data_IF_234550356151
#
_entry.id   IF_234550356151
#
_cell.length_a   1.000
_cell.length_b   1.000
_cell.length_c   1.000
_cell.angle_alpha   90.00
_cell.angle_beta   90.00
_cell.angle_gamma   90.00
#
_symmetry.space_group_name_H-M   'P 1'
#
loop_
_entity.id
_entity.type
_entity.pdbx_description
1 polymer ?
#
# COMPACT_ATOMS: atom_id res chain seq x y z
N UNK A 1 2.56 34.25 -15.36
CA UNK A 1 1.34 34.40 -14.67
C UNK A 1 0.53 32.98 -14.11
N UNK A 2 0.45 32.49 -13.26
CA UNK A 2 0.43 31.57 -12.80
C UNK A 2 -1.35 31.38 -13.03
N UNK A 3 -1.78 30.38 -13.80
CA UNK A 3 -3.25 29.89 -13.81
C UNK A 3 -4.10 29.90 -12.65
N UNK A 4 -3.42 30.22 -11.61
CA UNK A 4 -4.14 30.11 -10.46
C UNK A 4 -4.62 31.58 -9.99
N UNK A 5 -3.80 32.62 -11.01
CA UNK A 5 -4.81 34.15 -11.00
C UNK A 5 -6.12 34.68 -11.67
N UNK A 6 -6.39 33.65 -12.25
CA UNK A 6 -7.73 33.26 -13.02
C UNK A 6 -8.72 33.00 -12.05
N UNK A 7 -8.85 32.33 -10.93
CA UNK A 7 -9.62 31.95 -10.40
C UNK A 7 -9.52 32.28 -8.85
N UNK A 8 -9.20 33.46 -8.55
CA UNK A 8 -9.50 34.34 -7.72
C UNK A 8 -10.34 34.96 -7.66
N UNK A 9 -11.98 34.42 -7.96
CA UNK A 9 -13.28 35.03 -7.41
C UNK A 9 -14.18 34.03 -6.09
N UNK A 10 -14.38 35.26 -5.29
CA UNK A 10 -15.14 34.44 -4.14
C UNK A 10 -16.44 33.67 -4.14
N UNK A 11 -16.89 33.01 -4.10
CA UNK A 11 -18.53 32.38 -3.72
C UNK A 11 -18.27 31.64 -2.29
N UNK A 12 -19.13 31.42 -1.38
CA UNK A 12 -18.87 30.86 -0.49
C UNK A 12 -18.42 29.50 -0.70
N UNK A 13 -17.07 28.92 -0.44
CA UNK A 13 -17.00 27.54 -0.65
C UNK A 13 -18.13 26.80 0.15
N UNK A 14 -18.32 25.69 -0.57
CA UNK A 14 -18.81 24.57 0.08
C UNK A 14 -17.83 23.72 1.09
N UNK A 15 -18.08 23.47 2.12
CA UNK A 15 -17.16 23.11 3.46
C UNK A 15 -16.25 22.05 2.61
N UNK A 16 -15.12 22.24 2.30
CA UNK A 16 -14.26 21.11 1.99
C UNK A 16 -14.52 19.41 2.52
N UNK A 17 -14.61 20.15 3.92
CA UNK A 17 -15.27 18.36 4.52
C UNK A 17 -16.54 17.85 4.26
N UNK A 18 -17.61 18.66 3.64
CA UNK A 18 -18.69 18.38 3.39
C UNK A 18 -18.93 17.59 2.20
N UNK A 19 -17.51 18.14 1.05
CA UNK A 19 -17.48 17.44 -0.35
C UNK A 19 -16.86 16.41 -0.36
N UNK A 20 -15.68 16.05 0.57
CA UNK A 20 -15.23 14.98 0.98
C UNK A 20 -15.89 14.02 1.65
N UNK A 21 -16.43 14.12 2.74
CA UNK A 21 -18.08 13.16 3.33
C UNK A 21 -19.14 12.66 1.92
N UNK A 22 -19.06 13.72 0.98
CA UNK A 22 -20.39 12.83 0.05
C UNK A 22 -19.75 11.79 -1.03
N UNK A 23 -18.03 12.27 -1.26
CA UNK A 23 -17.57 11.30 -2.09
C UNK A 23 -17.37 10.20 -1.30
N UNK A 24 -17.31 10.20 -0.22
CA UNK A 24 -16.82 9.13 0.73
C UNK A 24 -17.79 8.34 0.98
N UNK A 25 -19.21 9.22 0.85
CA UNK A 25 -20.38 7.82 1.44
C UNK A 25 -20.94 7.36 -0.07
N UNK A 26 -20.10 7.65 -1.25
CA UNK A 26 -20.65 6.98 -2.56
C UNK A 26 -20.09 5.47 -2.10
N UNK A 27 -20.99 4.58 -2.32
CA UNK A 27 -20.47 2.89 -2.32
C UNK A 27 -21.51 2.07 -3.06
N UNK A 28 -20.99 0.83 -2.88
CA UNK A 28 -22.40 0.09 -3.50
C UNK A 28 -22.51 -1.05 -2.23
N UNK A 29 -23.74 -1.44 -1.75
CA UNK A 29 -24.23 -2.97 -0.89
C UNK A 29 -23.32 -4.12 -1.42
N UNK A 30 -23.02 -4.68 -0.30
CA UNK A 30 -22.01 -5.94 -0.19
C UNK A 30 -23.54 -7.16 -0.19
N UNK A 31 -23.48 -8.21 0.17
CA UNK A 31 -24.25 -9.13 0.22
C UNK A 31 -24.64 -9.28 1.43
N UNK A 32 -23.98 -9.25 2.29
CA UNK A 32 -23.56 -9.04 4.09
C UNK A 32 -24.74 -7.76 4.50
N UNK A 33 -25.10 -6.87 3.50
CA UNK A 33 -26.03 -5.74 3.88
C UNK A 33 -25.52 -4.64 3.77
N UNK A 34 -23.90 -4.03 4.54
CA UNK A 34 -23.26 -2.87 4.17
C UNK A 34 -22.79 -2.28 3.13
N UNK A 35 -23.23 -1.02 2.79
CA UNK A 35 -22.60 -0.11 1.91
C UNK A 35 -21.03 0.25 1.93
N UNK A 36 -20.25 -0.36 1.18
CA UNK A 36 -18.75 -0.17 1.16
C UNK A 36 -18.47 1.49 0.30
N UNK A 37 -18.24 1.95 0.98
CA UNK A 37 -17.56 3.40 0.44
C UNK A 37 -16.13 2.96 1.01
N UNK A 38 -15.49 4.24 0.49
CA UNK A 38 -13.79 4.57 0.74
C UNK A 38 -14.10 4.55 2.06
N UNK A 39 -14.56 5.29 2.91
CA UNK A 39 -14.89 5.48 4.35
C UNK A 39 -15.02 4.54 5.31
N UNK A 40 -15.93 3.73 4.91
CA UNK A 40 -16.23 2.61 5.72
C UNK A 40 -15.26 1.40 5.41
N UNK A 41 -14.45 1.38 4.40
CA UNK A 41 -13.18 0.35 3.99
C UNK A 41 -12.28 1.13 4.42
N UNK A 42 -11.87 2.23 4.68
CA UNK A 42 -10.67 2.58 5.72
C UNK A 42 -10.97 2.06 7.02
N UNK A 43 -12.02 2.12 7.82
CA UNK A 43 -12.50 2.03 9.26
C UNK A 43 -11.94 0.70 9.69
N UNK A 44 -12.46 -0.44 8.33
CA UNK A 44 -11.42 -2.07 8.68
C UNK A 44 -9.74 -1.93 8.75
N UNK A 45 -9.56 -2.27 9.74
CA UNK A 45 -8.47 -2.16 10.62
C UNK A 45 -7.28 -2.69 9.78
N UNK A 46 -7.61 -3.87 8.98
CA UNK A 46 -7.06 -4.95 8.36
C UNK A 46 -6.74 -3.96 6.86
N UNK A 47 -7.86 -3.90 6.33
CA UNK A 47 -7.80 -2.35 4.89
C UNK A 47 -6.83 -1.52 4.82
N UNK A 48 -6.77 -0.36 5.98
CA UNK A 48 -6.24 0.72 6.46
C UNK A 48 -4.52 0.33 6.80
N UNK A 49 -4.31 -1.15 7.69
CA UNK A 49 -3.11 -1.83 7.56
C UNK A 49 -2.41 -2.09 6.43
N UNK A 50 -2.59 -2.62 5.38
CA UNK A 50 -2.41 -2.94 4.26
C UNK A 50 -1.86 -1.72 3.39
N UNK A 51 -3.24 -0.41 3.33
CA UNK A 51 -2.80 0.26 2.85
C UNK A 51 -1.28 1.32 3.28
N UNK A 52 -1.42 1.61 4.32
CA UNK A 52 -0.33 2.07 4.96
C UNK A 52 1.07 0.74 5.09
N UNK A 53 0.98 -0.19 5.04
CA UNK A 53 2.42 -1.10 4.75
C UNK A 53 3.09 -0.89 3.23
N UNK A 54 1.92 -0.80 2.77
CA UNK A 54 2.48 -0.57 1.31
C UNK A 54 3.09 0.81 0.97
N UNK A 55 2.03 1.76 1.29
CA UNK A 55 2.29 3.28 0.99
C UNK A 55 3.50 3.93 1.66
N UNK A 56 3.63 3.24 2.87
CA UNK A 56 5.09 3.86 3.90
C UNK A 56 6.34 2.85 3.38
N UNK A 57 6.22 1.71 2.75
CA UNK A 57 7.21 1.10 2.53
C UNK A 57 7.67 1.17 0.80
N UNK A 58 6.79 1.75 0.26
CA UNK A 58 7.17 2.63 -0.89
C UNK A 58 7.35 4.32 -0.40
N UNK A 59 7.38 4.68 0.30
CA UNK A 59 7.42 6.06 0.68
C UNK A 59 8.68 6.52 1.37
N UNK A 60 9.25 5.51 2.73
CA UNK A 60 10.30 5.64 3.08
C UNK A 60 11.57 5.01 2.12
N UNK A 61 11.45 4.58 0.86
CA UNK A 61 12.93 4.27 0.09
C UNK A 61 12.99 5.58 -0.79
N UNK A 62 14.47 6.08 -1.09
CA UNK A 62 14.58 6.92 -1.78
C UNK A 62 14.07 6.70 -2.98
N UNK A 63 13.66 7.50 -3.45
CA UNK A 63 13.48 7.29 -5.24
C UNK A 63 14.07 8.77 -5.81
N UNK A 64 14.75 8.74 -6.15
CA UNK A 64 15.79 9.63 -7.53
C UNK A 64 15.97 9.42 -8.50
N UNK A 65 16.33 10.10 -9.42
CA UNK A 65 16.56 10.43 -11.19
C UNK A 65 18.09 10.22 -10.95
N UNK A 66 18.42 9.06 -11.89
CA UNK A 66 19.61 8.97 -12.47
C UNK A 66 20.15 8.81 -13.70
N UNK A 67 21.41 9.04 -14.02
CA UNK A 67 22.06 9.29 -15.97
C UNK A 67 22.94 7.84 -15.94
N UNK A 68 22.77 7.28 -17.10
CA UNK A 68 23.47 6.29 -17.32
C UNK A 68 24.39 6.72 -18.55
N UNK A 69 25.71 6.58 -18.34
CA UNK A 69 26.46 6.97 -19.44
C UNK A 69 27.35 6.37 -19.54
N UNK A 70 27.90 5.77 -21.25
CA UNK A 70 29.04 5.16 -21.44
C UNK A 70 30.28 6.10 -21.36
N UNK A 71 31.84 5.96 -20.83
CA UNK A 71 32.55 6.36 -20.61
C UNK A 71 33.71 5.21 -20.55
N UNK A 72 34.59 5.32 -22.08
CA UNK A 72 35.71 4.45 -21.75
C UNK A 72 35.36 3.05 -22.60
N UNK A 73 33.77 2.89 -22.76
CA UNK A 73 32.85 1.39 -22.87
C UNK A 73 32.47 0.88 -21.56
N UNK A 74 33.06 1.91 -20.77
CA UNK A 74 32.30 0.94 -19.18
C UNK A 74 30.72 2.20 -19.24
N UNK A 75 30.05 1.58 -18.16
CA UNK A 75 28.74 1.98 -17.85
C UNK A 75 28.84 2.45 -16.47
N UNK A 76 28.53 3.76 -16.27
CA UNK A 76 28.58 4.96 -15.28
C UNK A 76 27.12 4.98 -14.58
N UNK A 77 27.01 4.87 -14.12
CA UNK A 77 25.37 5.51 -13.20
C UNK A 77 26.06 6.72 -12.34
N UNK A 78 24.68 7.58 -12.24
CA UNK A 78 25.10 9.00 -11.69
C UNK A 78 23.52 9.14 -11.07
N UNK A 79 23.83 9.92 -9.99
CA UNK A 79 22.04 10.45 -9.34
C UNK A 79 22.35 11.69 -10.42
N UNK A 80 21.27 12.43 -10.75
CA UNK A 80 21.38 13.33 -11.61
C UNK A 80 20.54 14.80 -11.10
N UNK A 81 21.44 15.18 -10.22
CA UNK A 81 21.39 15.85 -9.28
C UNK A 81 21.13 17.17 -9.76
N UNK A 82 21.44 17.61 -10.81
CA UNK A 82 21.84 19.20 -11.99
C UNK A 82 20.25 19.05 -12.63
N UNK A 83 19.72 18.08 -12.38
CA UNK A 83 18.41 17.83 -13.64
C UNK A 83 17.22 18.39 -12.82
N UNK A 84 16.39 18.99 -12.74
CA UNK A 84 15.74 19.97 -12.09
C UNK A 84 14.40 18.59 -11.77
N UNK A 85 14.08 17.65 -12.34
CA UNK A 85 13.01 16.05 -11.88
C UNK A 85 13.84 15.66 -10.60
N UNK A 86 15.27 16.19 -10.25
CA UNK A 86 15.95 15.28 -9.64
C UNK A 86 15.20 15.69 -8.23
N UNK A 87 15.31 16.75 -7.70
CA UNK A 87 14.87 17.69 -6.31
C UNK A 87 13.35 17.84 -6.25
N UNK A 88 12.59 17.82 -7.62
CA UNK A 88 11.05 17.34 -7.41
C UNK A 88 10.58 16.00 -7.06
N UNK A 89 11.31 14.79 -6.78
CA UNK A 89 11.12 13.56 -6.79
C UNK A 89 11.40 13.15 -5.43
N UNK A 90 13.02 13.39 -5.74
CA UNK A 90 13.34 13.53 -4.04
C UNK A 90 13.30 14.56 -2.80
N UNK A 91 12.92 15.72 -2.86
CA UNK A 91 13.12 16.30 -2.15
C UNK A 91 11.76 17.23 -1.72
N UNK A 92 11.01 17.80 -3.11
CA UNK A 92 9.93 18.60 -2.84
C UNK A 92 8.88 18.63 -4.09
N UNK A 93 7.85 18.07 -4.25
CA UNK A 93 6.87 18.12 -5.67
C UNK A 93 6.42 18.87 -5.55
N UNK A 94 5.94 19.74 -4.40
CA UNK A 94 5.27 21.21 -4.34
C UNK A 94 5.72 22.26 -2.95
N UNK A 95 5.22 23.56 -2.91
CA UNK A 95 5.30 23.83 -1.54
C UNK A 95 5.11 23.67 -0.67
N UNK A 96 3.54 22.41 -0.09
CA UNK A 96 3.02 21.99 0.80
C UNK A 96 4.07 20.50 1.40
N UNK A 97 3.76 19.60 0.34
CA UNK A 97 4.78 18.35 0.80
C UNK A 97 5.67 18.20 0.55
N UNK A 98 6.32 16.95 1.60
CA UNK A 98 7.48 16.24 1.78
C UNK A 98 7.53 15.21 0.47
N UNK A 99 8.68 14.77 -0.24
CA UNK A 99 8.67 13.96 -1.37
C UNK A 99 8.34 12.20 -0.46
N UNK A 100 8.40 11.83 0.80
CA UNK A 100 7.53 10.62 1.52
C UNK A 100 6.23 11.00 1.75
N UNK A 101 5.30 12.53 2.04
CA UNK A 101 4.06 12.58 2.08
C UNK A 101 3.29 12.17 0.63
N UNK A 102 3.94 12.75 -0.24
CA UNK A 102 3.57 12.87 -1.63
C UNK A 102 3.78 11.00 -2.02
N UNK A 103 4.66 10.40 -1.86
CA UNK A 103 4.74 9.18 -2.56
C UNK A 103 3.81 8.03 -1.65
N UNK A 104 3.27 8.56 -0.02
CA UNK A 104 2.47 8.16 0.27
C UNK A 104 1.30 7.74 0.27
N UNK A 105 1.04 9.21 -0.47
CA UNK A 105 -0.45 9.76 -0.81
C UNK A 105 -0.29 9.14 -2.01
N UNK A 106 0.41 9.15 -3.22
CA UNK A 106 0.40 8.13 -4.27
C UNK A 106 0.04 6.93 -4.17
N UNK A 107 0.87 6.23 -3.58
CA UNK A 107 0.78 4.55 -3.26
C UNK A 107 -0.78 4.37 -2.81
N UNK A 108 -1.21 5.50 -1.89
CA UNK A 108 -2.79 4.89 -1.32
C UNK A 108 -3.65 4.97 -2.32
N UNK A 109 -3.38 5.92 -2.78
CA UNK A 109 -4.80 5.91 -3.75
C UNK A 109 -4.56 5.33 -5.27
N UNK A 110 -3.13 5.10 -5.69
CA UNK A 110 -2.91 3.69 -6.65
C UNK A 110 -3.44 2.47 -6.12
N UNK A 111 -2.89 2.12 -5.07
CA UNK A 111 -3.44 0.93 -4.75
C UNK A 111 -4.82 0.58 -4.31
N UNK A 112 -6.14 1.87 -4.15
CA UNK A 112 -7.04 1.85 -4.29
C UNK A 112 -7.82 1.80 -5.82
N UNK A 113 -6.73 1.99 -6.74
CA UNK A 113 -7.27 1.98 -8.19
C UNK A 113 -6.36 2.68 -9.06
N UNK A 114 -6.31 4.27 -8.89
CA UNK A 114 -5.73 5.38 -9.90
C UNK A 114 -5.44 6.44 -8.86
N UNK A 115 -4.08 6.82 -8.98
CA UNK A 115 -3.51 7.93 -9.02
C UNK A 115 -3.45 8.81 -9.46
N UNK A 116 -4.06 10.08 -9.45
CA UNK A 116 -3.63 11.30 -10.89
C UNK A 116 -2.81 12.31 -9.95
N UNK A 117 -1.68 12.74 -10.53
CA UNK A 117 -0.89 13.39 -10.37
C UNK A 117 -0.97 14.59 -11.68
N UNK A 118 -1.22 16.03 -11.06
CA UNK A 118 -1.39 16.94 -11.99
C UNK A 118 -0.07 17.42 -12.26
N UNK A 119 0.64 18.09 -13.72
CA UNK A 119 1.78 18.46 -13.75
C UNK A 119 1.54 20.09 -13.93
N UNK A 120 1.08 20.74 -12.67
CA UNK A 120 0.52 21.98 -12.81
C UNK A 120 1.81 23.58 -13.36
N UNK A 121 2.87 23.30 -13.13
CA UNK A 121 3.49 23.79 -13.55
C UNK A 121 5.19 23.50 -14.69
N UNK A 122 4.76 23.87 -15.51
CA UNK A 122 5.67 23.20 -16.84
C UNK A 122 6.48 24.45 -17.46
N UNK A 123 8.28 24.49 -17.07
CA UNK A 123 9.13 25.26 -16.87
C UNK A 123 9.89 24.69 -18.69
N UNK A 124 10.03 25.29 -20.20
CA UNK A 124 11.44 24.99 -20.21
C UNK A 124 10.79 23.61 -20.74
N UNK A 125 9.84 22.99 -21.20
CA UNK A 125 9.28 21.84 -21.13
C UNK A 125 9.34 21.07 -19.91
N UNK A 126 10.25 21.26 -18.87
CA UNK A 126 10.51 20.50 -17.72
C UNK A 126 9.01 20.35 -16.38
N UNK A 127 8.73 19.45 -15.98
CA UNK A 127 7.76 19.32 -14.71
C UNK A 127 8.58 20.62 -13.92
N UNK A 128 7.86 21.24 -12.88
CA UNK A 128 8.65 21.99 -11.93
C UNK A 128 7.78 21.80 -10.63
N UNK A 129 6.21 21.23 -10.76
CA UNK A 129 5.56 21.03 -9.50
C UNK A 129 4.40 20.27 -9.83
N UNK A 130 4.34 19.31 -8.97
CA UNK A 130 3.21 18.39 -9.02
C UNK A 130 2.13 18.13 -7.59
N UNK A 131 0.86 17.87 -8.29
CA UNK A 131 -0.15 17.95 -7.42
C UNK A 131 -0.92 16.76 -7.46
N UNK A 132 -1.01 16.10 -6.62
CA UNK A 132 -2.27 14.84 -6.78
C UNK A 132 -3.86 14.96 -6.34
N UNK A 133 -4.45 14.93 -7.42
CA UNK A 133 -5.62 14.83 -7.49
C UNK A 133 -6.79 14.00 -6.98
N UNK A 134 -7.76 14.19 -6.19
CA UNK A 134 -8.78 13.67 -5.84
C UNK A 134 -9.19 12.48 -6.84
N UNK A 135 -9.07 10.99 -6.42
CA UNK A 135 -9.68 10.29 -7.43
C UNK A 135 -11.22 9.93 -7.68
N UNK A 136 -11.68 10.60 -6.36
CA UNK A 136 -13.00 10.22 -6.64
C UNK A 136 -13.72 11.67 -7.87
N UNK A 137 -12.70 13.00 -7.62
CA UNK A 137 -12.99 13.67 -8.32
C UNK A 137 -12.96 13.45 -9.77
N UNK A 138 -12.38 12.24 -10.37
CA UNK A 138 -11.87 12.25 -11.87
C UNK A 138 -12.77 11.10 -12.35
N UNK A 139 -12.61 11.68 -13.45
CA UNK A 139 -13.49 10.41 -14.44
C UNK A 139 -12.39 10.32 -16.04
N UNK A 140 -11.81 9.00 -16.13
CA UNK A 140 -11.25 8.79 -17.08
C UNK A 140 -12.25 8.45 -18.43
N UNK A 141 -12.11 9.53 -19.50
CA UNK A 141 -13.02 8.92 -20.74
C UNK A 141 -12.10 8.70 -21.61
N UNK A 142 -12.08 7.85 -22.54
CA UNK A 142 -11.53 6.78 -23.04
C UNK A 142 -12.65 6.82 -24.37
N UNK A 143 -12.30 8.37 -25.56
CA UNK A 143 -13.23 8.24 -26.47
C UNK A 143 -13.54 7.25 -27.53
N UNK A 144 -12.08 6.75 -27.77
CA UNK A 144 -11.93 5.09 -28.46
C UNK A 144 -11.11 4.67 -28.35
N UNK A 145 -10.88 3.04 -28.66
CA UNK A 145 -9.97 2.03 -28.50
C UNK A 145 -8.30 2.53 -28.38
N UNK A 146 -8.21 3.68 -29.83
CA UNK A 146 -6.91 4.18 -30.73
C UNK A 146 -6.20 5.42 -29.62
N UNK A 147 -7.30 6.47 -29.34
CA UNK A 147 -6.99 7.14 -28.73
C UNK A 147 -6.07 7.77 -27.25
N UNK A 148 -5.70 8.23 -26.37
CA UNK A 148 -5.09 8.70 -25.30
C UNK A 148 -6.33 8.83 -24.42
N UNK A 149 -6.33 8.24 -23.30
CA UNK A 149 -7.59 8.75 -22.26
C UNK A 149 -7.73 10.18 -22.05
N UNK A 150 -8.94 10.83 -22.17
CA UNK A 150 -8.86 12.54 -21.47
C UNK A 150 -9.43 12.11 -20.24
N UNK A 151 -9.04 13.39 -19.12
CA UNK A 151 -9.38 13.24 -17.73
C UNK A 151 -10.14 14.53 -17.46
N UNK A 152 -11.28 14.04 -17.21
CA UNK A 152 -12.22 14.97 -16.56
C UNK A 152 -12.34 15.06 -14.95
N UNK A 153 -12.13 16.45 -14.73
CA UNK A 153 -11.74 16.74 -12.71
C UNK A 153 -13.11 17.57 -12.78
N UNK A 154 -13.82 17.41 -11.69
CA UNK A 154 -14.75 18.19 -11.10
C UNK A 154 -13.75 19.50 -9.68
N UNK A 155 -14.38 20.36 -10.32
CA UNK A 155 -14.01 21.12 -8.90
C UNK A 155 -14.39 21.16 -7.45
N UNK A 156 -14.14 21.23 -6.53
CA UNK A 156 -15.07 21.94 -5.16
C UNK A 156 -15.97 22.29 -5.46
N UNK A 157 -16.20 23.43 -6.45
CA UNK A 157 -17.01 24.48 -7.11
C UNK A 157 -18.18 23.98 -8.05
N UNK A 158 -17.85 22.72 -8.13
CA UNK A 158 -18.94 22.45 -9.25
C UNK A 158 -18.26 22.34 -10.81
N UNK A 159 -17.04 23.10 -10.82
CA UNK A 159 -16.58 23.35 -12.18
C UNK A 159 -15.93 22.11 -12.74
N UNK A 160 -15.88 21.52 -14.09
CA UNK A 160 -15.04 20.63 -14.87
C UNK A 160 -14.21 21.32 -15.40
N UNK A 161 -12.90 20.44 -15.20
CA UNK A 161 -11.43 21.29 -16.20
C UNK A 161 -11.69 19.62 -17.05
N UNK A 162 -10.97 19.64 -18.21
CA UNK A 162 -10.25 18.98 -18.92
C UNK A 162 -8.68 18.83 -18.65
N UNK A 163 -8.27 17.45 -19.15
CA UNK A 163 -7.01 17.26 -18.64
C UNK A 163 -6.83 16.51 -19.70
N UNK A 164 -5.32 16.98 -20.64
CA UNK A 164 -5.16 15.82 -21.74
C UNK A 164 -4.25 14.63 -20.95
N UNK A 165 -3.63 13.72 -21.75
CA UNK A 165 -3.03 13.26 -21.17
C UNK A 165 -1.20 13.07 -20.90
N UNK A 166 -0.78 14.56 -21.87
CA UNK A 166 0.33 15.18 -21.28
C UNK A 166 0.35 15.69 -19.70
N UNK A 167 -0.79 15.81 -19.96
CA UNK A 167 -0.91 16.90 -18.30
C UNK A 167 -0.73 15.98 -16.98
N UNK A 168 -1.43 15.00 -16.98
CA UNK A 168 -1.78 14.32 -15.68
C UNK A 168 -0.89 12.82 -16.24
N UNK A 169 -0.27 12.82 -14.97
CA UNK A 169 0.82 11.37 -14.63
C UNK A 169 -0.35 10.50 -14.27
N UNK A 170 -0.59 9.34 -14.51
CA UNK A 170 -1.67 8.60 -14.03
C UNK A 170 -0.82 7.20 -13.87
N UNK A 171 -0.79 7.01 -12.23
CA UNK A 171 -0.21 5.58 -11.86
C UNK A 171 -1.41 4.78 -11.58
N UNK A 172 -1.44 3.87 -12.30
CA UNK A 172 -2.94 3.08 -12.25
C UNK A 172 -2.66 1.52 -11.19
N UNK A 173 -3.39 0.93 -10.17
CA UNK A 173 -3.40 0.00 -9.95
C UNK A 173 -3.50 -1.66 -11.03
N UNK A 174 -3.72 -2.75 -10.29
CA UNK A 174 -3.98 -3.74 -11.44
C UNK A 174 -4.91 -3.02 -12.26
N UNK A 175 -5.04 -3.46 -13.69
CA UNK A 175 -5.65 -2.52 -14.87
C UNK A 175 -5.74 -4.00 -15.94
N UNK A 176 -7.49 -3.52 -16.33
CA UNK A 176 -7.62 -5.00 -17.50
C UNK A 176 -7.88 -4.13 -18.19
N UNK A 177 -7.90 -3.07 -19.17
CA UNK A 177 -7.69 -2.48 -20.32
C UNK A 177 -6.86 -1.37 -20.69
N UNK A 178 -5.83 -1.29 -19.33
CA UNK A 178 -4.43 -0.82 -19.45
C UNK A 178 -5.04 1.06 -19.63
N UNK A 179 -6.32 1.41 -19.07
CA UNK A 179 -6.10 2.70 -19.39
C UNK A 179 -6.92 3.56 -18.23
N UNK A 180 -7.35 2.37 -17.21
CA UNK A 180 -8.17 3.07 -15.99
C UNK A 180 -7.53 1.52 -15.33
N UNK A 181 -7.07 1.87 -13.56
CA UNK A 181 -6.91 0.48 -12.75
C UNK A 181 -7.90 -0.34 -12.54
N UNK A 182 -8.28 -1.11 -11.88
CA UNK A 182 -9.39 -1.87 -11.24
C UNK A 182 -9.98 -0.90 -9.68
N UNK A 183 -11.17 -0.51 -9.53
CA UNK A 183 -11.25 -0.33 -8.11
C UNK A 183 -11.24 -1.33 -7.24
N UNK A 184 -10.18 -1.93 -6.17
CA UNK A 184 -9.85 -2.42 -5.22
C UNK A 184 -11.29 -2.98 -4.25
N UNK A 185 -11.72 -1.59 -3.84
CA UNK A 185 -13.07 -1.57 -3.04
C UNK A 185 -14.37 -2.41 -3.33
N UNK A 186 -14.52 -2.17 -4.74
CA UNK A 186 -15.91 -3.06 -5.46
C UNK A 186 -14.74 -4.51 -5.56
N UNK A 187 -13.83 -4.53 -6.04
CA UNK A 187 -13.48 -6.21 -5.98
C UNK A 187 -13.36 -6.66 -5.07
N UNK A 188 -12.73 -6.40 -3.37
CA UNK A 188 -12.47 -6.56 -2.16
C UNK A 188 -13.90 -6.71 -1.46
N UNK A 189 -15.48 -5.84 -2.10
CA UNK A 189 -16.62 -5.46 -1.39
C UNK A 189 -17.19 -6.50 -0.40
N UNK A 190 -17.42 -7.58 -1.02
CA UNK A 190 -17.68 -9.24 -0.29
C UNK A 190 -16.91 -9.40 1.03
N UNK A 191 -15.65 -9.29 1.10
CA UNK A 191 -14.72 -9.66 1.80
C UNK A 191 -14.70 -8.52 3.17
N UNK A 192 -14.98 -7.29 2.48
CA UNK A 192 -14.91 -5.98 3.33
C UNK A 192 -16.69 -5.84 4.12
N UNK A 193 -17.30 -6.00 3.13
CA UNK A 193 -18.83 -6.03 4.01
C UNK A 193 -18.66 -6.93 4.73
N UNK A 194 -18.30 -8.27 4.99
CA UNK A 194 -18.57 -9.20 6.10
C UNK A 194 -17.87 -8.71 6.90
N UNK A 195 -16.83 -8.74 6.79
CA UNK A 195 -15.87 -7.97 8.25
C UNK A 195 -16.74 -6.69 9.07
N UNK A 196 -17.29 -6.23 7.97
CA UNK A 196 -17.65 -4.72 8.90
C UNK A 196 -19.25 -5.00 9.79
N UNK A 197 -20.28 -6.38 8.90
CA UNK A 197 -20.95 -6.85 9.31
C UNK A 197 -20.98 -8.26 10.55
N UNK A 198 -19.69 -8.75 10.59
CA UNK A 198 -19.29 -9.53 11.93
C UNK A 198 -19.05 -8.32 12.74
N UNK A 199 -18.22 -7.62 12.46
CA UNK A 199 -17.48 -6.72 13.43
C UNK A 199 -19.30 -5.79 14.40
N UNK A 200 -19.99 -5.47 13.51
CA UNK A 200 -21.86 -4.86 14.07
C UNK A 200 -21.84 -5.67 14.81
N UNK A 201 -22.17 -7.08 14.83
CA UNK A 201 -22.84 -8.23 15.03
C UNK A 201 -22.23 -8.11 16.31
N UNK A 202 -21.14 -8.41 16.61
CA UNK A 202 -20.45 -8.82 17.83
C UNK A 202 -20.25 -7.34 18.83
N UNK A 203 -20.19 -6.38 18.05
CA UNK A 203 -20.29 -4.88 18.68
C UNK A 203 -21.83 -4.80 19.57
N UNK A 204 -22.98 -5.14 18.78
CA UNK A 204 -24.10 -5.45 19.09
C UNK A 204 -24.68 -6.18 20.45
N UNK A 205 -23.81 -7.58 20.11
CA UNK A 205 -23.94 -8.42 21.15
C UNK A 205 -23.23 -8.13 22.25
N UNK A 206 -21.81 -6.85 22.33
CA UNK A 206 -21.06 -6.47 23.48
C UNK A 206 -22.05 -5.46 24.09
N UNK A 207 -22.33 -4.88 23.42
CA UNK A 207 -23.22 -3.45 23.81
C UNK A 207 -24.52 -3.52 24.72
N UNK A 208 -25.12 -5.22 24.04
CA UNK A 208 -27.00 -4.91 24.54
C UNK A 208 -26.75 -5.44 26.26
N UNK A 209 -25.49 -6.51 26.44
CA UNK A 209 -25.16 -7.64 27.66
C UNK A 209 -26.22 -8.53 27.67
N UNK A 210 -26.67 -8.64 26.76
CA UNK A 210 -27.87 -9.94 26.67
C UNK A 210 -27.24 -10.73 25.46
N UNK A 211 -26.19 -11.59 25.63
CA UNK A 211 -26.27 -13.11 25.83
C UNK A 211 -27.51 -13.78 26.07
N UNK A 212 -28.52 -14.29 25.35
CA UNK A 212 -29.94 -15.13 25.75
C UNK A 212 -28.29 -16.19 25.80
N UNK A 213 -27.46 -16.05 26.97
CA UNK A 213 -26.72 -17.15 27.74
C UNK A 213 -27.70 -18.29 28.34
N UNK A 214 -28.82 -18.36 28.73
CA UNK A 214 -29.77 -19.25 29.08
C UNK A 214 -31.51 -18.97 28.72
N UNK A 215 -32.46 -19.26 29.42
CA UNK A 215 -33.49 -19.40 29.40
C UNK A 215 -33.50 -19.48 31.13
N UNK A 216 -34.72 -18.18 31.38
CA UNK A 216 -34.84 -18.14 32.99
C UNK A 216 -36.20 -18.38 32.62
N UNK A 217 -36.41 -19.91 33.62
CA UNK A 217 -37.37 -20.44 34.20
C UNK A 217 -38.42 -20.27 35.02
N UNK A 218 -39.65 -20.20 35.33
CA UNK A 218 -40.21 -20.16 36.33
C UNK A 218 -41.54 -21.00 36.50
N UNK A 219 -41.50 -21.68 37.55
CA UNK A 219 -42.75 -22.48 37.45
C UNK A 219 -44.01 -22.00 38.04
N UNK A 220 -44.84 -22.02 36.92
CA UNK A 220 -45.76 -20.83 37.08
C UNK A 220 -46.56 -20.36 36.08
N UNK A 221 -47.64 -19.62 36.02
CA UNK A 221 -47.98 -18.58 35.40
C UNK A 221 -47.83 -17.08 35.43
N UNK A 222 -46.90 -16.68 35.07
CA UNK A 222 -46.70 -14.76 35.69
C UNK A 222 -47.81 -14.21 34.79
N UNK A 223 -48.54 -13.31 36.06
CA UNK A 223 -49.50 -11.90 35.14
C UNK A 223 -48.46 -10.86 34.65
N UNK A 224 -49.04 -10.62 33.55
CA UNK A 224 -48.53 -9.54 32.60
C UNK A 224 -47.73 -8.51 33.68
N UNK A 225 -48.51 -8.01 34.85
CA UNK A 225 -47.33 -7.08 35.51
C UNK A 225 -46.07 -7.80 35.90
N UNK A 226 -46.31 -8.91 36.52
CA UNK A 226 -45.46 -9.55 36.95
C UNK A 226 -44.01 -9.81 35.54
N UNK A 227 -44.58 -10.28 34.53
CA UNK A 227 -43.61 -10.26 33.46
C UNK A 227 -42.89 -8.72 33.41
N UNK A 228 -43.38 -7.91 33.06
CA UNK A 228 -43.25 -6.53 32.54
C UNK A 228 -41.74 -6.27 33.70
N UNK A 229 -41.98 -5.83 34.98
CA UNK A 229 -41.41 -6.29 36.04
C UNK A 229 -40.12 -6.97 35.56
N UNK A 230 -40.53 -8.63 35.77
CA UNK A 230 -38.91 -9.12 35.76
C UNK A 230 -38.77 -8.85 34.49
N UNK A 231 -39.12 -8.67 33.31
CA UNK A 231 -38.09 -8.05 32.16
C UNK A 231 -37.72 -6.73 32.09
N UNK A 232 -37.99 -5.97 33.36
CA UNK A 232 -37.20 -5.11 33.45
C UNK A 232 -36.30 -5.34 34.26
N UNK A 233 -36.41 -5.86 35.26
CA UNK A 233 -35.58 -6.09 36.63
C UNK A 233 -33.82 -7.33 35.79
N UNK A 234 -34.70 -7.91 34.90
CA UNK A 234 -33.31 -9.17 34.38
C UNK A 234 -32.42 -7.63 33.63
N UNK A 235 -33.54 -6.90 32.68
CA UNK A 235 -32.72 -5.75 31.30
C UNK A 235 -31.44 -4.89 32.29
N UNK A 236 -32.35 -4.57 33.45
CA UNK A 236 -31.32 -3.71 34.35
C UNK A 236 -30.10 -4.26 35.71
N UNK A 237 -30.38 -5.83 36.09
CA UNK A 237 -29.28 -6.21 36.73
C UNK A 237 -28.22 -7.35 35.49
N UNK A 238 -28.74 -7.97 34.62
CA UNK A 238 -27.74 -8.14 33.44
C UNK A 238 -27.50 -7.77 32.56
N UNK A 239 -28.37 -6.21 32.39
CA UNK A 239 -27.61 -5.69 30.94
C UNK A 239 -26.46 -4.99 31.26
N UNK A 240 -25.28 -5.23 30.43
CA UNK A 240 -24.02 -3.91 30.55
C UNK A 240 -22.85 -4.96 30.78
N UNK A 241 -21.93 -4.35 30.31
CA UNK A 241 -20.83 -4.84 30.55
C UNK A 241 -19.94 -4.58 32.24
N UNK A 242 -21.06 -3.89 32.74
CA UNK A 242 -20.48 -3.62 34.33
C UNK A 242 -20.86 -4.34 35.12
N UNK A 243 -22.34 -5.46 34.55
CA UNK A 243 -22.91 -6.25 35.64
C UNK A 243 -22.41 -7.61 34.78
N UNK A 244 -21.07 -7.80 34.58
CA UNK A 244 -20.70 -8.96 33.59
C UNK A 244 -19.87 -9.55 34.96
N UNK A 245 -20.41 -10.88 35.41
CA UNK A 245 -19.77 -11.43 36.75
C UNK A 245 -20.64 -11.30 37.99
N UNK A 246 -21.77 -10.05 37.64
CA UNK A 246 -22.27 -10.14 39.03
C UNK A 246 -22.92 -11.83 39.66
N UNK A 247 -23.50 -11.95 40.93
CA UNK A 247 -24.26 -13.09 41.10
C UNK A 247 -25.55 -12.59 40.92
N UNK A 248 -26.13 -14.10 40.24
CA UNK A 248 -27.87 -13.69 40.22
C UNK A 248 -28.52 -14.21 40.73
N UNK A 249 -28.94 -13.81 41.77
CA UNK A 249 -30.35 -13.70 42.85
C UNK A 249 -31.38 -14.41 42.14
N UNK A 250 -31.68 -15.45 42.65
CA UNK A 250 -33.35 -16.27 41.93
C UNK A 250 -34.14 -16.75 43.03
N UNK A 251 -35.28 -15.89 42.86
CA UNK A 251 -36.63 -16.22 44.13
C UNK A 251 -37.60 -17.41 42.84
N UNK A 252 -38.06 -17.68 43.84
CA UNK A 252 -39.60 -18.91 43.77
C UNK A 252 -39.30 -20.38 42.50
N UNK A 253 -38.03 -20.62 43.44
CA UNK A 253 -37.83 -21.85 42.37
C UNK A 253 -37.33 -21.74 40.70
N UNK A 254 -37.37 -20.76 40.56
CA UNK A 254 -36.65 -20.04 39.34
C UNK A 254 -34.73 -21.02 38.76
N UNK A 255 -35.41 -21.57 37.86
CA UNK A 255 -33.64 -21.97 37.11
C UNK A 255 -33.53 -21.42 36.03
N UNK A 256 -32.36 -21.27 36.13
CA UNK A 256 -31.24 -19.98 35.06
C UNK A 256 -30.67 -21.65 34.05
N UNK A 257 -30.94 -22.07 33.10
CA UNK A 257 -30.45 -22.64 32.12
C UNK A 257 -29.94 -22.19 30.92
N UNK A 258 -28.77 -22.58 31.46
CA UNK A 258 -27.11 -21.85 30.67
C UNK A 258 -27.39 -22.38 29.22
N UNK A 259 -27.27 -21.51 27.81
CA UNK A 259 -26.94 -22.25 26.82
C UNK A 259 -25.57 -22.45 26.88
N UNK A 260 -25.03 -23.01 26.34
CA UNK A 260 -23.70 -23.54 26.39
C UNK A 260 -23.02 -22.89 25.19
N UNK A 261 -22.72 -21.80 24.92
CA UNK A 261 -22.20 -20.98 23.51
C UNK A 261 -20.28 -21.09 23.02
N UNK A 262 -19.73 -22.26 23.68
CA UNK A 262 -18.59 -23.14 23.38
C UNK A 262 -17.87 -22.69 22.27
N UNK A 263 -18.56 -23.12 20.92
CA UNK A 263 -18.24 -23.16 19.93
C UNK A 263 -18.74 -22.34 18.88
N UNK A 264 -19.29 -21.14 19.08
CA UNK A 264 -19.59 -20.32 18.47
C UNK A 264 -18.28 -19.19 18.55
N UNK A 265 -18.02 -18.81 19.62
CA UNK A 265 -16.50 -18.15 19.94
C UNK A 265 -15.17 -18.40 19.40
N UNK A 266 -15.29 -19.54 19.52
CA UNK A 266 -13.99 -19.92 18.24
C UNK A 266 -13.94 -19.85 17.28
N UNK A 267 -15.41 -20.38 16.22
CA UNK A 267 -15.79 -19.90 15.08
C UNK A 267 -15.51 -18.76 14.44
N UNK A 268 -16.19 -17.52 15.14
CA UNK A 268 -16.40 -16.03 15.64
C UNK A 268 -14.70 -15.40 14.95
N UNK A 269 -13.44 -16.27 16.04
CA UNK A 269 -12.31 -15.70 15.91
C UNK A 269 -11.49 -16.46 14.76
N UNK A 270 -11.93 -17.08 14.05
CA UNK A 270 -11.15 -18.05 13.21
C UNK A 270 -12.02 -17.44 12.24
N UNK A 271 -12.98 -17.26 11.59
CA UNK A 271 -13.72 -16.25 10.93
C UNK A 271 -13.47 -15.15 10.49
N UNK A 272 -12.86 -14.51 11.65
CA UNK A 272 -12.65 -12.97 11.55
C UNK A 272 -10.70 -13.01 10.90
N UNK A 273 -10.14 -13.84 11.39
CA UNK A 273 -9.27 -14.32 11.12
C UNK A 273 -8.68 -14.59 9.63
N UNK A 274 -9.62 -15.48 8.93
CA UNK A 274 -9.32 -15.84 7.74
C UNK A 274 -10.12 -14.42 6.52
N UNK A 275 -11.53 -13.79 7.19
CA UNK A 275 -11.47 -12.40 5.98
C UNK A 275 -10.80 -11.44 6.45
N UNK A 276 -9.54 -11.10 7.46
CA UNK A 276 -8.36 -10.36 7.26
C UNK A 276 -7.23 -11.17 6.11
N UNK A 277 -7.23 -12.30 6.14
CA UNK A 277 -6.33 -12.82 5.68
C UNK A 277 -6.55 -12.61 3.87
N UNK A 278 -7.81 -12.65 3.36
CA UNK A 278 -8.50 -12.66 2.31
C UNK A 278 -8.51 -10.58 1.96
N UNK A 279 -8.80 -9.96 2.87
CA UNK A 279 -8.74 -8.39 2.05
C UNK A 279 -6.75 -8.38 2.08
N UNK A 280 -5.81 -8.95 2.54
CA UNK A 280 -4.53 -8.76 2.73
C UNK A 280 -3.90 -9.47 1.52
N UNK A 281 -5.20 -10.72 0.99
CA UNK A 281 -4.70 -11.15 -0.43
C UNK A 281 -5.45 -10.14 -1.51
N UNK A 282 -6.20 -9.63 -1.65
CA UNK A 282 -6.69 -8.29 -2.57
C UNK A 282 -5.35 -7.29 -2.46
N UNK A 283 -4.69 -6.89 -1.41
CA UNK A 283 -4.04 -5.86 -1.08
C UNK A 283 -2.80 -6.54 -1.53
N UNK A 284 -2.35 -7.61 -1.95
CA UNK A 284 -0.84 -8.04 -2.32
C UNK A 284 -0.29 -8.24 -1.01
N UNK A 285 -0.55 -8.09 0.06
CA UNK A 285 -0.12 -7.71 1.54
C UNK A 285 0.57 -8.86 2.20
N UNK A 286 1.59 -9.33 2.55
CA UNK A 286 1.59 -11.01 3.25
C UNK A 286 0.76 -10.95 5.25
N UNK A 287 0.12 -11.36 5.47
CA UNK A 287 -0.91 -11.31 6.48
C UNK A 287 -0.16 -10.81 7.82
N UNK A 288 0.88 -11.45 7.68
CA UNK A 288 2.18 -11.18 8.91
C UNK A 288 2.57 -9.67 9.22
N UNK A 289 2.49 -9.03 8.35
CA UNK A 289 2.80 -7.71 8.08
C UNK A 289 2.17 -6.60 8.56
N UNK A 290 0.71 -7.41 8.80
CA UNK A 290 -1.06 -6.51 9.16
C UNK A 290 -0.73 -7.05 10.79
N UNK A 291 -0.01 -7.87 11.16
CA UNK A 291 -0.50 -8.16 12.55
C UNK A 291 -0.89 -10.20 12.41
N UNK A 292 -1.49 -10.87 11.31
CA UNK A 292 -1.93 -12.39 11.22
C UNK A 292 -0.83 -13.24 11.21
N UNK A 293 -0.76 -13.89 12.78
CA UNK A 293 0.86 -14.95 12.49
C UNK A 293 0.14 -15.96 13.26
N UNK A 294 0.20 -17.49 12.67
CA UNK A 294 -0.20 -18.36 13.21
C UNK A 294 0.41 -18.98 14.26
N UNK A 295 1.89 -18.84 14.35
CA UNK A 295 3.09 -19.46 14.74
C UNK A 295 4.08 -18.22 15.07
N UNK A 296 4.55 -19.02 16.57
CA UNK A 296 5.82 -17.75 16.76
C UNK A 296 6.79 -18.35 15.77
N UNK A 297 7.42 -16.46 15.00
CA UNK A 297 8.05 -16.67 14.15
C UNK A 297 9.73 -16.85 14.92
N UNK A 298 10.34 -17.20 14.32
CA UNK A 298 11.97 -17.48 14.68
C UNK A 298 12.66 -16.93 14.30
N UNK A 299 13.92 -16.02 14.29
CA UNK A 299 14.46 -14.82 13.99
C UNK A 299 14.51 -14.86 12.21
N UNK A 300 15.25 -16.23 11.96
CA UNK A 300 15.70 -16.60 10.68
C UNK A 300 14.33 -15.81 9.85
N UNK A 301 12.50 -16.74 10.28
CA UNK A 301 11.77 -16.53 9.25
C UNK A 301 11.32 -15.39 9.63
N UNK A 302 11.35 -14.11 10.41
CA UNK A 302 11.02 -12.61 10.06
C UNK A 302 11.97 -11.81 9.21
N UNK A 303 13.24 -12.76 9.26
CA UNK A 303 13.97 -11.75 8.11
C UNK A 303 13.74 -12.07 6.55
N UNK A 304 13.33 -13.63 6.49
CA UNK A 304 12.83 -14.24 5.02
C UNK A 304 11.55 -13.15 5.23
N UNK A 305 10.48 -12.91 5.97
CA UNK A 305 9.15 -12.41 5.41
C UNK A 305 10.09 -10.91 5.22
N UNK A 306 10.82 -10.44 6.28
CA UNK A 306 10.54 -9.31 5.41
C UNK A 306 11.45 -8.98 4.04
N UNK A 307 12.40 -9.45 3.50
CA UNK A 307 12.56 -9.71 2.33
C UNK A 307 11.76 -10.20 1.23
N UNK A 308 10.87 -11.32 1.81
CA UNK A 308 9.97 -11.37 1.11
C UNK A 308 8.71 -10.18 0.65
N UNK A 309 8.66 -9.55 1.59
CA UNK A 309 7.70 -8.35 1.59
C UNK A 309 8.26 -7.20 0.73
N UNK A 310 9.31 -7.33 0.35
CA UNK A 310 10.18 -6.13 -0.36
C UNK A 310 10.26 -6.78 -1.85
N UNK A 311 10.63 -8.01 -2.49
CA UNK A 311 10.56 -8.56 -2.99
C UNK A 311 9.23 -8.51 -3.74
N UNK A 312 8.15 -9.52 -3.16
CA UNK A 312 6.70 -9.89 -3.29
C UNK A 312 5.58 -8.54 -3.68
N UNK A 313 5.39 -7.97 -2.15
CA UNK A 313 4.44 -7.02 -2.31
C UNK A 313 5.06 -5.40 -2.58
N UNK A 314 6.47 -4.93 -2.32
CA UNK A 314 6.64 -3.55 -3.09
C UNK A 314 7.58 -3.36 -3.44
N UNK A 315 8.06 -4.65 -4.42
CA UNK A 315 8.40 -4.46 -5.95
C UNK A 315 8.23 -4.22 -6.89
N UNK A 316 6.60 -4.95 -7.35
CA UNK A 316 5.78 -4.62 -7.71
C UNK A 316 5.52 -3.11 -8.33
N UNK A 317 5.38 -2.28 -7.07
CA UNK A 317 4.76 -1.22 -6.94
C UNK A 317 6.25 -0.22 -7.42
N UNK A 318 7.36 -0.46 -6.67
CA UNK A 318 8.32 0.30 -7.43
C UNK A 318 9.18 -0.10 -8.80
N UNK A 319 8.58 -1.01 -9.57
CA UNK A 319 8.61 -1.25 -10.89
C UNK A 319 7.74 -0.43 -11.33
N UNK A 320 6.23 -0.42 -10.93
CA UNK A 320 5.35 0.25 -11.74
C UNK A 320 5.72 1.91 -11.80
N UNK A 321 5.34 2.62 -10.55
CA UNK A 321 6.26 3.59 -10.47
C UNK A 321 7.22 4.68 -11.10
N UNK A 322 8.58 3.66 -11.25
CA UNK A 322 9.29 4.01 -11.62
C UNK A 322 9.33 3.92 -13.49
N UNK A 323 8.65 3.07 -14.04
CA UNK A 323 8.76 3.19 -15.55
C UNK A 323 7.32 3.72 -16.04
N UNK A 324 6.22 4.11 -15.06
CA UNK A 324 5.32 5.15 -15.25
C UNK A 324 5.93 6.51 -15.18
N UNK A 325 6.52 6.66 -14.08
CA UNK A 325 7.75 8.34 -13.82
C UNK A 325 8.79 8.50 -15.24
N UNK A 326 9.21 7.48 -15.64
CA UNK A 326 10.05 7.81 -17.10
C UNK A 326 9.25 8.18 -18.31
N UNK A 327 8.53 7.45 -18.07
CA UNK A 327 7.31 7.56 -19.45
C UNK A 327 6.23 9.07 -18.98
N UNK A 328 6.34 9.37 -18.04
CA UNK A 328 5.71 10.45 -18.45
C UNK A 328 6.27 11.93 -17.67
N UNK A 329 7.22 11.96 -16.86
CA UNK A 329 8.11 12.92 -16.48
C UNK A 329 9.03 13.39 -17.51
N UNK A 330 9.72 11.98 -18.04
CA UNK A 330 10.79 12.25 -19.21
C UNK A 330 10.60 12.48 -20.28
N UNK A 331 11.25 13.04 -20.91
CA UNK A 331 11.15 13.41 -22.67
C UNK A 331 11.47 12.30 -23.26
N UNK A 332 11.29 11.81 -24.42
CA UNK A 332 11.61 10.85 -25.53
C UNK A 332 13.65 11.46 -25.40
N UNK A 333 14.03 12.06 -25.56
CA UNK A 333 15.07 12.91 -26.00
C UNK A 333 15.87 12.66 -24.39
N UNK A 334 15.34 12.97 -23.42
CA UNK A 334 16.02 12.68 -21.75
C UNK A 334 16.61 10.90 -21.53
N UNK A 335 15.37 10.15 -22.23
CA UNK A 335 15.17 8.94 -22.02
C UNK A 335 16.60 7.57 -23.05
N UNK A 336 16.49 8.96 -24.13
CA UNK A 336 17.76 8.43 -24.84
C UNK A 336 19.21 8.97 -24.77
N UNK A 337 18.98 9.72 -23.62
CA UNK A 337 20.61 10.23 -23.25
C UNK A 337 20.89 9.51 -21.58
N UNK A 338 20.04 8.11 -21.67
CA UNK A 338 20.05 7.72 -20.14
C UNK A 338 19.14 8.24 -18.62
N UNK A 339 18.87 8.74 -18.99
CA UNK A 339 18.02 9.64 -17.56
C UNK A 339 16.94 8.34 -17.14
N UNK A 340 16.41 7.85 -15.65
CA UNK A 340 15.82 6.62 -15.83
C UNK A 340 15.70 7.77 -13.97
N UNK A 341 14.21 6.81 -13.33
CA UNK A 341 13.68 6.69 -11.96
C UNK A 341 13.90 5.90 -11.66
N UNK A 342 14.35 5.80 -10.07
CA UNK A 342 14.57 4.32 -9.72
C UNK A 342 14.73 4.63 -7.93
N UNK A 343 13.99 3.47 -7.17
CA UNK A 343 13.75 3.43 -6.21
C UNK A 343 14.80 2.73 -5.29
N UNK A 344 15.82 2.91 -4.43
CA UNK A 344 16.68 2.46 -3.77
C UNK A 344 16.42 1.97 -2.47
N UNK A 345 15.94 0.35 -2.67
CA UNK A 345 15.88 -0.29 -1.84
C UNK A 345 16.91 -1.62 -1.12
N UNK A 346 17.95 -0.77 -1.39
CA UNK A 346 19.01 -1.73 -1.03
C UNK A 346 18.79 -2.09 0.74
N UNK A 347 18.73 -0.49 1.23
CA UNK A 347 18.64 -0.16 2.81
C UNK A 347 17.33 -0.94 3.13
N UNK A 348 16.43 -1.64 2.59
CA UNK A 348 15.27 -2.55 3.18
C UNK A 348 15.94 -3.94 3.44
N UNK A 349 16.47 -4.19 2.49
CA UNK A 349 17.09 -5.74 2.30
C UNK A 349 18.84 -6.21 3.00
N UNK A 350 18.76 -5.52 4.36
CA UNK A 350 19.71 -5.45 5.24
C UNK A 350 20.11 -7.16 5.52
N UNK A 351 18.87 -7.82 6.03
CA UNK A 351 19.09 -9.03 5.98
C UNK A 351 19.64 -9.70 4.85
N UNK A 352 19.32 -9.56 3.27
CA UNK A 352 19.85 -10.62 2.61
C UNK A 352 21.00 -10.22 2.77
N UNK A 353 21.52 -9.06 2.84
CA UNK A 353 22.91 -8.43 2.35
C UNK A 353 23.85 -9.35 2.69
N UNK A 354 23.22 -10.16 3.67
CA UNK A 354 24.79 -11.11 4.61
C UNK A 354 24.90 -12.12 3.46
N UNK A 355 23.65 -13.16 3.26
CA UNK A 355 23.86 -14.17 1.96
C UNK A 355 24.39 -13.60 0.30
N UNK A 356 24.16 -12.95 0.38
CA UNK A 356 24.30 -12.12 -1.07
C UNK A 356 26.02 -11.61 -0.51
N UNK A 357 26.41 -11.06 0.43
CA UNK A 357 27.97 -11.08 0.63
C UNK A 357 28.75 -12.32 0.43
N UNK A 358 28.33 -13.23 1.28
CA UNK A 358 28.94 -14.80 0.79
C UNK A 358 28.69 -15.23 -0.29
N UNK A 359 27.45 -15.09 -1.10
CA UNK A 359 27.61 -15.63 -2.29
C UNK A 359 28.35 -14.54 -3.27
N UNK A 360 28.49 -13.08 -3.24
CA UNK A 360 29.65 -12.26 -4.23
C UNK A 360 31.25 -12.31 -3.37
N UNK A 361 31.54 -12.65 -2.23
CA UNK A 361 32.46 -13.27 -1.93
C UNK A 361 33.22 -14.54 -2.36
N UNK A 362 32.49 -15.87 -2.55
CA UNK A 362 32.65 -17.12 -3.68
C UNK A 362 33.25 -16.88 -5.04
N UNK A 363 31.57 -15.59 -5.64
CA UNK A 363 32.22 -15.43 -6.57
C UNK A 363 33.02 -14.71 -7.20
N UNK A 364 34.10 -14.35 -6.01
CA UNK A 364 35.15 -13.50 -6.52
C UNK A 364 36.62 -14.51 -6.30
N UNK A 365 35.93 -15.54 -5.58
CA UNK A 365 37.06 -16.35 -5.40
C UNK A 365 37.53 -16.32 -4.08
N UNK A 366 36.60 -15.86 -2.91
CA UNK A 366 36.58 -16.34 -1.64
C UNK A 366 36.88 -17.90 -0.84
N UNK A 367 37.13 -17.94 -0.17
CA UNK A 367 37.10 -19.33 0.62
C UNK A 367 38.40 -20.42 -0.66
N UNK A 368 39.14 -20.15 -1.10
CA UNK A 368 40.06 -21.62 -1.83
C UNK A 368 39.35 -21.43 -3.40
N UNK A 369 37.92 -21.39 -3.81
CA UNK A 369 37.66 -21.51 -4.82
C UNK A 369 38.36 -20.65 -5.98
N UNK A 370 38.45 -21.07 -7.18
CA UNK A 370 38.45 -20.05 -8.50
C UNK A 370 37.11 -18.84 -8.63
N UNK A 371 37.64 -17.83 -8.49
CA UNK A 371 36.71 -16.69 -9.20
C UNK A 371 35.96 -16.81 -10.50
N UNK A 372 34.58 -16.88 -10.44
CA UNK A 372 34.31 -17.00 -11.46
C UNK A 372 33.30 -15.80 -11.97
N UNK A 373 33.61 -14.56 -10.99
CA UNK A 373 32.90 -13.20 -11.31
C UNK A 373 34.53 -12.26 -11.26
N UNK A 374 34.14 -11.38 -12.13
CA UNK A 374 34.91 -10.01 -11.97
C UNK A 374 34.63 -9.17 -10.49
N UNK A 375 35.25 -8.19 -10.07
CA UNK A 375 34.69 -6.88 -9.36
C UNK A 375 33.79 -5.94 -9.87
N UNK A 376 33.95 -5.85 -11.51
CA UNK A 376 33.36 -5.17 -12.13
C UNK A 376 31.54 -5.30 -12.62
N UNK A 377 31.77 -7.27 -12.41
CA UNK A 377 30.35 -7.61 -12.79
C UNK A 377 29.69 -7.71 -11.24
N UNK A 378 30.54 -7.76 -10.31
CA UNK A 378 30.00 -7.99 -8.97
C UNK A 378 28.76 -6.95 -8.40
N UNK A 379 29.87 -5.26 -9.10
CA UNK A 379 29.31 -3.98 -8.79
C UNK A 379 28.54 -3.91 -10.31
N UNK A 380 28.19 -4.23 -11.20
CA UNK A 380 26.93 -3.97 -12.08
C UNK A 380 25.98 -4.73 -12.04
N UNK A 381 26.00 -5.71 -10.85
CA UNK A 381 24.68 -6.52 -10.32
C UNK A 381 24.04 -5.63 -9.30
N UNK A 382 25.01 -4.82 -8.17
CA UNK A 382 24.85 -4.30 -7.36
C UNK A 382 24.21 -2.25 -7.81
N UNK A 383 24.21 -2.52 -9.40
CA UNK A 383 24.00 -1.27 -10.04
C UNK A 383 24.91 -0.22 -9.44
N UNK A 384 25.88 -0.56 -9.33
CA UNK A 384 27.89 0.54 -8.86
C UNK A 384 27.87 0.70 -9.75
N UNK A 385 28.86 1.50 -9.89
CA UNK A 385 29.79 2.15 -11.49
C UNK A 385 31.00 1.15 -11.55
N UNK A 386 31.36 0.84 -12.77
CA UNK A 386 32.56 -0.11 -13.28
C UNK A 386 33.78 1.18 -12.61
N UNK A 387 35.15 -0.21 -11.90
CA UNK A 387 36.16 0.70 -11.43
C UNK A 387 37.39 0.31 -12.42
N UNK A 388 36.87 -0.81 -13.41
CA UNK A 388 37.95 -0.75 -15.11
C UNK A 388 39.11 -1.31 -14.25
N UNK A 389 39.89 -1.74 -15.32
CA UNK A 389 41.47 -1.82 -14.78
C UNK A 389 41.24 -3.31 -14.26
N UNK A 390 42.13 -3.71 -13.21
CA UNK A 390 42.44 -5.06 -12.97
C UNK A 390 41.04 -5.32 -12.11
N UNK A 391 39.95 -4.39 -11.69
CA UNK A 391 38.76 -5.18 -11.63
C UNK A 391 37.87 -5.49 -12.24
N UNK A 392 37.70 -5.31 -13.80
CA UNK A 392 37.26 -5.92 -15.27
C UNK A 392 37.90 -7.26 -15.30
N UNK A 393 38.77 -7.58 -14.72
CA UNK A 393 39.60 -9.05 -14.96
C UNK A 393 39.43 -9.63 -13.94
N UNK A 394 39.25 -11.32 -14.52
CA UNK A 394 39.19 -12.25 -13.73
C UNK A 394 40.66 -12.45 -12.42
N UNK A 395 40.40 -12.39 -11.37
CA UNK A 395 41.08 -12.52 -10.39
C UNK A 395 42.45 -13.85 -11.03
N UNK A 396 43.88 -14.03 -10.63
CA UNK A 396 44.71 -14.81 -11.00
C UNK A 396 44.24 -15.92 -10.62
N UNK A 397 44.04 -17.47 -11.38
CA UNK A 397 44.37 -18.28 -10.16
C UNK A 397 44.98 -18.67 -8.98
N UNK A 398 44.85 -18.95 -7.95
CA UNK A 398 45.82 -18.75 -6.71
C UNK A 398 46.73 -20.54 -6.64
N UNK A 399 48.22 -19.93 -7.20
CA UNK A 399 49.13 -21.77 -7.23
C UNK A 399 49.49 -21.17 -9.46
N UNK A 400 48.59 -20.10 -10.28
CA UNK A 400 49.23 -20.14 -11.39
C UNK A 400 50.67 -18.96 -11.05
N UNK A 401 51.68 -19.65 -11.70
CA UNK A 401 52.82 -18.89 -11.69
C UNK A 401 53.08 -17.77 -12.36
N UNK A 402 53.35 -16.93 -12.75
CA UNK A 402 52.96 -15.63 -13.92
C UNK A 402 53.50 -16.12 -14.98
N UNK A 403 53.29 -16.21 -16.15
CA UNK A 403 53.21 -16.01 -17.51
C UNK A 403 54.01 -14.78 -17.63
N UNK A 404 55.47 -15.56 -17.28
CA UNK A 404 56.53 -14.34 -18.16
C UNK A 404 56.39 -14.16 -19.27
N UNK A 405 55.87 -13.14 -19.91
CA UNK A 405 56.31 -12.56 -21.13
C UNK A 405 57.43 -12.47 -21.88
N UNK A 406 58.17 -13.34 -22.64
CA UNK A 406 59.32 -13.20 -23.13
C UNK A 406 58.84 -11.57 -24.24
N UNK A 407 60.27 -11.19 -23.89
CA UNK A 407 60.28 -10.23 -25.03
C UNK A 407 60.60 -10.18 -26.55
N UNK A 408 60.13 -9.52 -27.48
CA UNK A 408 60.38 -10.27 -28.82
C UNK A 408 62.06 -9.96 -28.68
N UNK A 409 62.79 -10.71 -29.49
CA UNK A 409 64.06 -10.79 -29.95
C UNK A 409 64.11 -9.65 -31.02
#
# INVERSE_FOLDING_TARGET
>A
MSIFDRFRWGRKASDPLAVWAELLRAGRSSKAGPTINLENALKVATMFACLRVLSQGCAQVPFKLFRETTVNGLKNISPAREHRHYDLVAAKPNDWQTSFEFREQLVIHAGLGNAYVWKSLVIGGKVAEMIILDPGRMEVQHPNEFEAPVYKYTLKDGKVVLFDSKTIWHVRGPSWHGFAGLDILQMAREAIGLSIATEESHSKLHAKGVRPSGTYSVDGNLSPQQYADLKKWILAEMAGADNAGAPMILDRGAKWLSSAMTGLDAQHLETRNFQGAEICRFMGVLPSKVGFTDKAATYASAEQFAIQHVVDSLGPWYARIEQSADINLLTSAERAQGYYFKFIAAGLLRGALKDQGEYFARALGSGGSPAWMTQDEVRALEELNPMGGAAAELPPRAGAAPVTQAAPA
#
